data_IF_525320148930
#
_entry.id   IF_525320148930
#
_cell.length_a   1.000
_cell.length_b   1.000
_cell.length_c   1.000
_cell.angle_alpha   90.00
_cell.angle_beta   90.00
_cell.angle_gamma   90.00
#
_symmetry.space_group_name_H-M   'P 1'
#
loop_
_entity.id
_entity.type
_entity.pdbx_description
1 polymer ?
#
# COMPACT_ATOMS: atom_id res chain seq x y z
N UNK A 1 7.76 -7.59 -18.47
CA UNK A 1 7.78 -5.76 -18.21
C UNK A 1 7.56 -5.68 -16.81
N UNK A 2 9.21 -4.85 -16.41
CA UNK A 2 8.79 -4.47 -14.74
C UNK A 2 7.83 -3.69 -14.57
N UNK A 3 6.70 -4.06 -13.37
CA UNK A 3 6.00 -3.27 -12.83
C UNK A 3 6.33 -3.07 -11.32
N UNK A 4 6.57 -1.81 -11.43
CA UNK A 4 7.07 -0.71 -9.53
C UNK A 4 5.56 -0.25 -9.35
N UNK A 5 5.19 -0.85 -7.76
CA UNK A 5 4.50 -0.12 -6.80
C UNK A 5 5.33 0.76 -5.62
N UNK A 6 4.89 1.70 -5.43
CA UNK A 6 5.44 2.86 -4.76
C UNK A 6 4.82 3.05 -4.02
N UNK A 7 4.80 3.18 -2.60
CA UNK A 7 3.91 3.37 -1.61
C UNK A 7 4.55 4.68 -0.48
N UNK A 8 3.86 5.73 -0.43
CA UNK A 8 4.79 6.36 -0.14
C UNK A 8 3.73 7.37 1.25
N UNK A 9 4.60 6.96 2.67
CA UNK A 9 3.73 7.26 3.89
C UNK A 9 3.99 8.45 4.63
N UNK A 10 4.67 9.24 4.51
CA UNK A 10 5.16 10.48 5.32
C UNK A 10 4.24 11.82 4.31
N UNK A 11 4.13 12.81 5.94
CA UNK A 11 3.12 13.55 5.70
C UNK A 11 3.95 14.97 5.29
N UNK A 12 5.35 14.88 5.42
CA UNK A 12 6.32 15.96 5.17
C UNK A 12 6.95 16.71 4.18
N UNK A 13 6.46 16.16 2.68
CA UNK A 13 6.15 16.52 1.40
C UNK A 13 8.02 16.29 1.25
N UNK A 14 8.23 17.72 0.73
CA UNK A 14 10.10 17.46 0.24
C UNK A 14 11.37 17.45 1.79
N UNK A 15 10.54 17.72 2.99
CA UNK A 15 11.31 17.92 4.16
C UNK A 15 11.51 16.13 4.69
N UNK A 16 10.74 15.23 3.57
CA UNK A 16 10.80 13.51 4.22
C UNK A 16 12.64 13.15 4.03
N UNK A 17 12.78 12.37 4.85
CA UNK A 17 13.77 11.49 4.63
C UNK A 17 13.79 10.36 3.92
N UNK A 18 12.45 10.01 4.37
CA UNK A 18 12.04 8.77 3.61
C UNK A 18 11.94 8.55 2.51
N UNK A 19 11.01 10.03 1.83
CA UNK A 19 10.38 10.51 0.49
C UNK A 19 11.82 10.74 -0.24
N UNK A 20 12.91 10.92 0.11
CA UNK A 20 14.20 10.97 -0.37
C UNK A 20 15.21 10.21 -0.57
N UNK A 21 14.99 9.12 0.11
CA UNK A 21 15.46 8.05 0.16
C UNK A 21 14.80 7.10 -1.00
N UNK A 22 13.28 7.69 -1.13
CA UNK A 22 12.18 6.59 -2.26
C UNK A 22 12.81 7.32 -3.82
N UNK A 23 13.30 8.89 -4.21
CA UNK A 23 14.04 9.27 -5.02
C UNK A 23 15.10 8.91 -5.53
N UNK A 24 16.21 8.34 -4.71
CA UNK A 24 17.17 7.96 -4.84
C UNK A 24 16.69 6.55 -5.48
N UNK A 25 16.07 5.83 -4.74
CA UNK A 25 15.40 4.55 -5.41
C UNK A 25 14.98 4.21 -6.63
N UNK A 26 14.17 4.90 -7.28
CA UNK A 26 13.42 5.27 -8.42
C UNK A 26 14.67 5.73 -9.18
N UNK A 27 15.35 6.10 -8.90
CA UNK A 27 16.45 7.19 -10.04
C UNK A 27 17.08 5.71 -10.71
N UNK A 28 17.82 4.74 -9.38
CA UNK A 28 18.72 3.58 -9.88
C UNK A 28 17.49 2.51 -10.43
N UNK A 29 16.51 2.63 -10.29
CA UNK A 29 15.68 1.13 -10.84
C UNK A 29 15.00 1.69 -12.32
N UNK A 30 14.78 2.70 -12.40
CA UNK A 30 14.11 3.39 -14.11
C UNK A 30 15.83 2.86 -14.88
N UNK A 31 16.95 3.43 -14.28
CA UNK A 31 17.88 3.23 -15.12
C UNK A 31 18.14 1.73 -15.80
N UNK A 32 17.78 0.79 -14.42
CA UNK A 32 17.99 -0.40 -14.74
C UNK A 32 16.45 -1.33 -15.33
N UNK A 33 15.81 -0.47 -15.23
CA UNK A 33 14.58 -0.86 -16.08
C UNK A 33 13.85 0.35 -17.12
N UNK A 34 14.43 0.52 -17.92
CA UNK A 34 13.77 1.72 -18.66
C UNK A 34 12.79 1.60 -19.57
N UNK A 35 12.07 0.32 -19.68
CA UNK A 35 10.84 -0.09 -20.09
C UNK A 35 9.87 -0.27 -18.92
N UNK A 36 10.84 0.13 -17.83
CA UNK A 36 9.40 -0.13 -16.48
C UNK A 36 8.31 0.61 -16.31
N UNK A 37 7.04 0.29 -15.79
CA UNK A 37 6.07 1.01 -15.07
C UNK A 37 5.70 0.99 -13.61
N UNK A 38 5.86 2.61 -13.73
CA UNK A 38 5.71 2.72 -11.79
C UNK A 38 4.48 3.53 -11.66
N UNK A 39 4.12 3.11 -10.76
CA UNK A 39 2.89 3.17 -10.09
C UNK A 39 2.81 3.88 -8.39
N UNK A 40 2.70 4.98 -8.12
CA UNK A 40 3.14 5.87 -7.07
C UNK A 40 1.53 6.02 -6.40
N UNK A 41 1.70 5.50 -4.99
CA UNK A 41 0.56 5.65 -4.39
C UNK A 41 1.09 6.56 -2.64
N UNK A 42 0.19 7.86 -2.90
CA UNK A 42 0.86 8.42 -1.60
C UNK A 42 -0.25 8.65 -0.96
N UNK A 43 -0.27 7.88 0.63
CA UNK A 43 -0.99 7.47 1.53
C UNK A 43 -1.32 8.94 1.96
N UNK A 44 -0.34 9.88 2.19
CA UNK A 44 -0.33 11.41 2.95
C UNK A 44 -1.10 12.28 2.31
N UNK A 45 -1.24 12.09 1.03
CA UNK A 45 -1.83 13.64 -0.06
C UNK A 45 -2.77 12.82 -1.33
N UNK A 46 -4.01 12.80 -1.53
CA UNK A 46 -4.51 13.09 0.19
C UNK A 46 -4.60 11.69 0.70
N UNK A 47 -5.13 11.58 2.27
CA UNK A 47 -5.06 11.21 3.04
C UNK A 47 -5.72 9.98 3.25
N UNK A 48 -5.68 8.88 3.27
CA UNK A 48 -6.31 7.77 3.19
C UNK A 48 -7.21 7.40 4.78
N UNK A 49 -8.28 7.21 3.75
CA UNK A 49 -9.50 6.97 4.87
C UNK A 49 -9.23 5.74 5.85
N UNK A 50 -9.81 5.62 6.95
CA UNK A 50 -9.38 4.03 7.94
C UNK A 50 -10.65 3.34 7.90
N UNK A 51 -10.63 2.38 7.80
CA UNK A 51 -11.62 1.22 8.04
C UNK A 51 -13.25 1.03 8.96
N UNK A 52 -14.15 1.65 8.45
CA UNK A 52 -15.56 1.91 9.04
C UNK A 52 -16.25 0.91 9.54
N UNK A 53 -17.21 0.99 10.52
CA UNK A 53 -18.51 0.03 10.66
C UNK A 53 -19.19 -0.27 9.13
N UNK A 54 -19.64 0.43 8.22
CA UNK A 54 -20.18 0.62 6.84
C UNK A 54 -19.26 -0.19 5.86
N UNK A 55 -17.80 0.10 6.43
CA UNK A 55 -17.03 -0.46 5.30
C UNK A 55 -16.50 -2.15 5.17
N UNK A 56 -16.64 -2.57 7.07
CA UNK A 56 -16.69 -3.53 7.11
C UNK A 56 -17.92 -4.46 7.15
N UNK A 57 -19.20 -3.62 6.89
CA UNK A 57 -20.45 -4.58 7.04
C UNK A 57 -20.69 -4.54 5.06
N UNK A 58 -19.92 -3.79 4.22
CA UNK A 58 -19.81 -3.81 3.05
C UNK A 58 -19.18 -5.34 2.74
N UNK A 59 -17.51 -5.49 3.49
CA UNK A 59 -16.58 -6.52 3.50
C UNK A 59 -16.90 -7.63 4.15
N UNK A 60 -18.18 -7.87 4.70
CA UNK A 60 -18.16 -9.25 5.41
C UNK A 60 -20.24 -9.44 4.23
N UNK A 61 -20.49 -8.76 3.77
CA UNK A 61 -21.56 -9.28 2.92
C UNK A 61 -20.59 -9.73 1.34
N UNK A 62 -21.40 -10.80 1.26
CA UNK A 62 -20.98 -11.57 -0.13
C UNK A 62 -20.87 -10.90 -1.55
N UNK A 63 -20.25 -10.80 -2.19
CA UNK A 63 -20.29 -9.56 -3.46
C UNK A 63 -21.92 -9.46 -4.66
N UNK A 64 -22.68 -10.90 -4.27
CA UNK A 64 -23.95 -11.10 -4.96
C UNK A 64 -24.71 -10.06 -4.13
N UNK A 65 -25.11 -9.84 -3.04
CA UNK A 65 -25.64 -9.58 -2.08
C UNK A 65 -25.13 -7.75 -1.46
N UNK A 66 -24.21 -7.44 -2.16
CA UNK A 66 -23.81 -6.26 -2.24
C UNK A 66 -24.25 -5.09 -2.78
N UNK A 67 -25.11 -3.41 -1.88
CA UNK A 67 -25.44 -2.70 -2.41
C UNK A 67 -24.70 -2.18 -3.22
N UNK A 68 -25.21 -0.98 -4.06
CA UNK A 68 -24.18 0.32 -4.62
C UNK A 68 -23.45 1.00 -3.25
N UNK A 69 -24.06 0.81 -2.76
CA UNK A 69 -23.58 1.75 -1.42
C UNK A 69 -22.24 0.89 -0.90
N UNK A 70 -22.85 -0.36 -1.12
CA UNK A 70 -21.58 -1.10 -0.50
C UNK A 70 -20.41 -1.33 -1.00
N UNK A 71 -20.80 -1.47 -2.69
CA UNK A 71 -19.75 -1.29 -3.22
C UNK A 71 -18.79 0.26 -3.60
N UNK A 72 -19.34 1.37 -3.35
CA UNK A 72 -18.96 2.59 -3.50
C UNK A 72 -18.05 2.59 -1.89
N UNK A 73 -18.42 1.92 -0.98
CA UNK A 73 -17.39 2.02 0.50
C UNK A 73 -16.38 1.04 0.18
N UNK A 74 -15.98 -0.19 -0.66
CA UNK A 74 -14.80 -0.43 -0.89
C UNK A 74 -14.45 -0.42 -2.22
N UNK A 75 -14.68 0.70 -3.44
CA UNK A 75 -14.03 1.03 -4.23
C UNK A 75 -12.41 1.19 -4.12
N UNK A 76 -12.03 2.07 -3.40
CA UNK A 76 -10.80 2.26 -2.84
C UNK A 76 -10.22 1.13 -2.06
N UNK A 77 -10.74 0.57 -1.40
CA UNK A 77 -9.78 -0.74 -1.46
C UNK A 77 -9.77 -1.52 -2.50
N UNK A 78 -11.04 -1.72 -3.09
CA UNK A 78 -10.97 -2.55 -4.85
C UNK A 78 -9.82 -2.05 -5.41
N UNK A 79 -9.79 -0.65 -5.32
CA UNK A 79 -8.32 -0.12 -6.49
C UNK A 79 -7.07 -0.35 -5.51
N UNK A 80 -6.94 -0.43 -4.23
CA UNK A 80 -5.22 -0.69 -3.60
C UNK A 80 -4.80 -1.93 -3.81
N UNK A 81 -6.03 -2.90 -3.89
CA UNK A 81 -6.00 -4.12 -3.95
C UNK A 81 -5.46 -4.51 -5.20
N UNK A 82 -5.80 -4.02 -6.78
CA UNK A 82 -5.60 -4.04 -8.06
C UNK A 82 -4.01 -3.78 -8.17
N UNK A 83 -3.96 -2.76 -7.53
CA UNK A 83 -2.13 -2.24 -7.86
C UNK A 83 -1.15 -3.24 -6.87
N UNK A 84 -1.74 -3.87 -6.09
CA UNK A 84 -0.90 -4.29 -5.56
C UNK A 84 -0.55 -6.08 -6.17
N UNK A 85 -1.76 -6.11 -6.77
CA UNK A 85 -1.90 -7.51 -7.44
C UNK A 85 -1.03 -7.55 -8.76
N UNK A 86 -1.06 -6.12 -9.51
CA UNK A 86 -0.13 -5.58 -10.86
C UNK A 86 1.16 -5.70 -10.59
N UNK A 87 1.74 -5.31 -9.73
CA UNK A 87 3.07 -5.30 -9.36
C UNK A 87 3.58 -6.30 -9.19
N UNK A 88 4.75 -6.54 -10.07
CA UNK A 88 6.30 -7.16 -10.01
C UNK A 88 6.54 -7.15 -8.40
N UNK A 89 7.00 -5.51 -8.00
CA UNK A 89 8.02 -5.37 -7.09
C UNK A 89 7.39 -4.27 -6.33
N UNK A 90 6.95 -4.32 -4.89
CA UNK A 90 6.55 -3.51 -4.38
C UNK A 90 7.22 -2.57 -3.25
N UNK A 91 7.42 -1.06 -3.42
CA UNK A 91 8.77 -0.30 -2.10
C UNK A 91 7.62 0.09 -1.75
N UNK A 92 8.02 0.14 0.24
CA UNK A 92 7.14 0.78 1.04
C UNK A 92 8.17 1.88 1.31
N UNK A 93 8.16 2.86 1.04
CA UNK A 93 8.95 4.04 2.09
C UNK A 93 8.07 4.99 2.92
N UNK A 94 8.50 4.27 4.53
CA UNK A 94 8.07 5.17 5.81
C UNK A 94 9.09 5.69 6.35
N UNK A 95 8.80 6.77 7.45
CA UNK A 95 9.29 6.92 8.77
C UNK A 95 8.68 5.79 9.74
N UNK A 96 9.81 6.06 11.03
CA UNK A 96 9.52 5.15 12.24
C UNK A 96 8.51 6.47 13.01
N UNK A 97 7.17 6.15 13.43
CA UNK A 97 6.54 7.08 14.24
C UNK A 97 6.13 6.00 16.08
N UNK A 98 7.10 6.33 16.85
CA UNK A 98 6.49 6.16 18.23
C UNK A 98 6.75 4.26 18.26
N UNK A 99 7.87 3.99 17.41
CA UNK A 99 8.85 2.71 17.50
C UNK A 99 7.54 1.50 16.56
N UNK A 100 6.84 2.22 15.35
CA UNK A 100 6.15 1.76 14.71
C UNK A 100 5.83 2.50 13.41
N UNK A 101 4.95 1.74 12.74
CA UNK A 101 4.39 2.50 11.38
C UNK A 101 3.61 3.88 11.66
N UNK A 102 3.17 4.86 10.38
CA UNK A 102 2.50 5.77 10.64
C UNK A 102 0.93 4.99 10.25
N UNK A 103 0.56 5.68 10.95
CA UNK A 103 -1.25 5.49 10.77
C UNK A 103 -1.49 5.24 9.49
N UNK A 104 -1.12 5.94 7.97
CA UNK A 104 -1.74 5.23 7.10
C UNK A 104 -1.45 4.37 6.73
N UNK A 105 -0.13 3.96 6.79
CA UNK A 105 -0.05 3.08 6.50
C UNK A 105 -0.11 1.74 7.01
N UNK A 106 -0.69 1.79 8.12
CA UNK A 106 -1.47 0.40 8.85
C UNK A 106 -3.25 0.74 8.25
N UNK A 107 -3.76 2.00 7.90
CA UNK A 107 -5.14 1.62 7.27
C UNK A 107 -4.89 1.23 5.75
N UNK A 108 -3.44 1.28 4.90
CA UNK A 108 -3.56 0.88 3.27
C UNK A 108 -3.45 -0.47 4.07
N UNK A 109 -2.58 -1.27 5.21
CA UNK A 109 -2.87 -2.42 5.29
C UNK A 109 -4.60 -3.05 5.51
N UNK A 110 -5.22 -2.68 6.23
CA UNK A 110 -6.44 -2.41 6.62
C UNK A 110 -7.05 -2.85 5.41
N UNK A 111 -7.24 -1.99 4.04
CA UNK A 111 -7.54 -1.96 2.99
C UNK A 111 -6.68 -3.13 1.89
N UNK A 112 -5.69 -3.81 2.09
CA UNK A 112 -5.39 -4.93 0.66
C UNK A 112 -5.88 -5.80 1.89
N UNK A 113 -5.60 -6.19 3.11
CA UNK A 113 -5.79 -7.47 3.49
C UNK A 113 -7.66 -7.83 3.39
N UNK A 114 -7.76 -8.52 1.74
CA UNK A 114 -9.15 -8.67 1.23
C UNK A 114 -9.08 -10.70 1.41
N UNK A 115 -9.76 -11.40 2.10
CA UNK A 115 -10.29 -12.05 1.97
C UNK A 115 -10.92 -12.44 0.48
N UNK A 116 -9.89 -13.73 -0.46
CA UNK A 116 -10.67 -14.17 -1.14
C UNK A 116 -9.94 -13.33 -2.70
N UNK A 117 -9.08 -12.46 -2.18
CA UNK A 117 -8.19 -11.29 -3.09
C UNK A 117 -6.94 -11.80 -3.03
N UNK A 118 -6.49 -11.66 -1.26
CA UNK A 118 -5.02 -11.50 -1.19
C UNK A 118 -4.68 -12.01 0.02
N UNK A 119 -6.13 -12.31 0.69
CA UNK A 119 -5.99 -13.02 1.78
C UNK A 119 -6.75 -14.64 1.54
N UNK A 120 -6.40 -15.96 1.63
CA UNK A 120 -6.96 -17.26 1.40
C UNK A 120 -8.14 -17.22 2.94
N UNK A 121 -8.97 -17.91 2.26
CA UNK A 121 -10.20 -18.48 3.60
C UNK A 121 -9.39 -19.67 4.72
N UNK A 122 -8.14 -20.29 3.98
CA UNK A 122 -7.40 -20.83 4.84
C UNK A 122 -6.36 -20.05 5.81
N UNK A 123 -6.59 -18.76 5.58
CA UNK A 123 -5.45 -17.97 6.84
C UNK A 123 -3.98 -17.60 5.74
N UNK A 124 -4.07 -18.59 4.04
CA UNK A 124 -3.12 -18.16 4.25
C UNK A 124 -2.50 -17.06 3.21
N UNK A 125 -1.63 -16.31 2.79
CA UNK A 125 -1.31 -15.48 2.10
C UNK A 125 -1.44 -15.96 0.20
N UNK A 126 -2.35 -14.95 -0.41
CA UNK A 126 -2.30 -14.96 -2.00
C UNK A 126 -1.84 -14.26 -2.87
N UNK A 127 -0.88 -13.20 -1.92
CA UNK A 127 -0.14 -12.51 -2.92
C UNK A 127 1.02 -13.14 -3.14
N UNK A 128 2.02 -13.76 -4.08
CA UNK A 128 2.76 -14.75 -4.51
C UNK A 128 4.45 -13.82 -5.63
N UNK A 129 4.80 -14.33 -5.45
CA UNK A 129 5.96 -14.25 -6.62
C UNK A 129 6.51 -12.71 -6.57
N UNK A 130 5.91 -11.91 -6.16
CA UNK A 130 6.82 -10.43 -5.71
C UNK A 130 8.03 -9.66 -5.17
N UNK A 131 8.58 -8.96 -5.65
CA UNK A 131 9.63 -8.78 -4.55
C UNK A 131 9.29 -7.35 -3.89
N UNK A 132 9.73 -7.55 -2.39
CA UNK A 132 9.36 -5.91 -1.53
C UNK A 132 10.07 -5.53 -0.80
N UNK A 133 10.82 -4.18 -1.25
CA UNK A 133 11.28 -3.55 -0.35
C UNK A 133 10.91 -2.15 0.30
N UNK A 134 11.31 -2.65 1.78
CA UNK A 134 11.27 -1.48 2.49
C UNK A 134 12.03 -0.70 3.06
N UNK A 135 12.20 1.53 2.43
CA UNK A 135 12.81 2.18 2.92
C UNK A 135 12.75 2.96 4.16
N UNK A 136 13.25 2.25 5.55
CA UNK A 136 12.94 3.17 6.11
C UNK A 136 13.37 3.96 7.12
N UNK A 137 12.89 5.30 7.84
CA UNK A 137 13.52 6.50 8.30
C UNK A 137 13.47 6.23 9.75
N UNK A 138 14.41 6.19 10.43
CA UNK A 138 14.30 6.52 11.79
C UNK A 138 15.15 7.88 12.57
N UNK A 139 14.31 8.02 13.55
CA UNK A 139 14.96 9.47 14.31
C UNK A 139 16.45 8.90 15.10
N UNK A 140 16.04 7.39 15.48
CA UNK A 140 17.30 7.27 15.81
C UNK A 140 17.85 5.76 15.98
N UNK A 141 18.65 5.13 16.52
CA UNK A 141 19.04 4.07 16.62
C UNK A 141 18.15 3.04 17.45
N UNK A 142 17.40 1.95 17.01
CA UNK A 142 16.40 0.95 17.68
C UNK A 142 17.17 -0.73 17.98
N UNK A 143 17.46 -0.95 18.91
CA UNK A 143 18.04 -1.89 19.08
C UNK A 143 17.24 -3.18 20.26
#
# INVERSE_FOLDING_TARGET
MNKLLVVETSPRGDQSVSRQMTQRFLTAWRTANPEGHIVHRDLANPGLSFVTAPWLQAYFTPPADQSQAMKEELRLSDELVAELLVAEHLVISTPVYNYNVPASLKAWVDHIVRKGMTLGFDGRGLVKGKKATLLIASGGVYS
#
